data_IF_737880616644
#
_entry.id   IF_737880616644
#
_cell.length_a   1.000
_cell.length_b   1.000
_cell.length_c   1.000
_cell.angle_alpha   90.00
_cell.angle_beta   90.00
_cell.angle_gamma   90.00
#
_symmetry.space_group_name_H-M   'P 1'
#
loop_
_entity.id
_entity.type
_entity.pdbx_description
1 polymer ?
#
# COMPACT_ATOMS: atom_id res chain seq x y z
N UNK A 1 16.24 23.27 -23.71
CA UNK A 1 16.00 21.77 -24.32
C UNK A 1 15.09 21.57 -22.59
N UNK A 2 13.67 21.67 -22.81
CA UNK A 2 12.82 20.85 -22.09
C UNK A 2 13.11 19.67 -21.59
N UNK A 3 13.29 18.91 -20.60
CA UNK A 3 13.26 17.34 -20.13
C UNK A 3 11.76 17.42 -20.07
N UNK A 4 11.73 16.61 -21.15
CA UNK A 4 9.91 15.66 -21.64
C UNK A 4 10.15 15.02 -20.12
N UNK A 5 8.97 15.21 -19.67
CA UNK A 5 8.47 15.09 -18.21
C UNK A 5 7.96 12.99 -18.76
N UNK A 6 9.02 12.51 -17.65
CA UNK A 6 8.78 10.81 -17.53
C UNK A 6 7.65 10.74 -17.05
N UNK A 7 6.43 10.81 -17.36
CA UNK A 7 4.81 10.37 -16.76
C UNK A 7 4.05 8.51 -17.09
N UNK A 8 3.67 7.99 -15.99
CA UNK A 8 3.25 7.02 -16.22
C UNK A 8 2.14 6.81 -17.49
N UNK A 9 2.27 6.16 -17.74
CA UNK A 9 0.96 5.97 -19.48
C UNK A 9 -0.54 5.07 -18.80
N UNK A 10 -0.17 4.41 -17.72
CA UNK A 10 -1.22 3.59 -17.29
C UNK A 10 -0.92 2.97 -16.04
N UNK A 11 -2.19 2.85 -15.16
CA UNK A 11 -1.70 2.43 -13.67
C UNK A 11 -3.11 1.26 -13.02
N UNK A 12 -2.37 0.48 -12.83
CA UNK A 12 -3.18 -0.98 -12.10
C UNK A 12 -3.41 -1.57 -10.43
N UNK A 13 -3.91 -1.09 -10.21
CA UNK A 13 -4.34 -2.13 -8.90
C UNK A 13 -4.73 -3.49 -9.18
N UNK A 14 -3.44 -4.13 -8.22
CA UNK A 14 -3.98 -6.01 -8.48
C UNK A 14 -4.26 -6.22 -6.91
N UNK A 15 -5.42 -6.82 -6.85
CA UNK A 15 -5.14 -7.74 -5.80
C UNK A 15 -4.66 -8.92 -5.21
N UNK A 16 -3.84 -9.28 -4.03
CA UNK A 16 -3.27 -10.93 -3.79
C UNK A 16 -2.93 -10.81 -2.67
N UNK A 17 -2.19 -12.02 -2.33
CA UNK A 17 -2.04 -12.23 -1.03
C UNK A 17 -0.84 -11.92 -0.49
N UNK A 18 -0.71 -11.53 0.60
CA UNK A 18 0.39 -11.54 1.07
C UNK A 18 1.76 -13.10 1.50
N UNK A 19 2.70 -13.09 2.04
CA UNK A 19 3.45 -14.15 2.14
C UNK A 19 2.97 -14.69 3.82
N UNK A 20 1.83 -13.76 4.81
CA UNK A 20 1.47 -14.49 5.65
C UNK A 20 0.01 -13.86 6.48
N UNK A 21 -0.62 -13.88 8.08
CA UNK A 21 -1.58 -13.46 8.04
C UNK A 21 -2.42 -12.34 8.55
N UNK A 22 -2.96 -11.47 8.19
CA UNK A 22 -3.22 -11.20 9.55
C UNK A 22 -3.31 -11.40 10.89
N UNK A 23 -3.26 -11.05 12.16
CA UNK A 23 -4.02 -11.61 13.11
C UNK A 23 -4.34 -10.75 14.59
N UNK A 24 -5.04 -10.88 14.50
CA UNK A 24 -5.91 -9.80 15.96
C UNK A 24 -5.73 -10.27 17.43
N UNK A 25 -4.45 -9.30 17.45
CA UNK A 25 -3.46 -9.62 18.82
C UNK A 25 -4.36 -9.59 20.25
N UNK A 26 -5.36 -8.67 19.99
CA UNK A 26 -6.16 -7.85 21.22
C UNK A 26 -6.99 -9.46 21.74
N UNK A 27 -7.75 -10.05 20.78
CA UNK A 27 -8.42 -10.90 21.06
C UNK A 27 -7.37 -12.52 20.89
N UNK A 28 -6.48 -12.58 20.94
CA UNK A 28 -5.49 -13.59 21.49
C UNK A 28 -4.63 -13.16 23.01
N UNK A 29 -4.20 -11.62 23.23
CA UNK A 29 -3.94 -11.80 24.45
C UNK A 29 -5.18 -11.88 25.42
N UNK A 30 -5.85 -11.87 25.38
CA UNK A 30 -7.27 -11.90 26.06
C UNK A 30 -8.17 -12.80 26.24
N UNK A 31 -7.36 -14.10 25.40
CA UNK A 31 -8.04 -15.61 25.22
C UNK A 31 -6.97 -16.43 25.62
N UNK A 32 -6.51 -17.08 27.51
CA UNK A 32 -5.17 -17.77 27.94
C UNK A 32 -5.37 -18.68 27.66
N UNK A 33 -6.30 -19.68 26.38
CA UNK A 33 -6.08 -21.16 25.67
C UNK A 33 -5.97 -20.71 24.31
N UNK A 34 -6.00 -19.38 23.95
CA UNK A 34 -5.99 -19.63 22.92
C UNK A 34 -5.09 -20.39 21.86
N UNK A 35 -5.71 -21.34 21.02
CA UNK A 35 -4.60 -22.42 19.82
C UNK A 35 -5.25 -21.83 18.41
N UNK A 36 -3.66 -21.82 18.23
CA UNK A 36 -3.63 -21.10 16.62
C UNK A 36 -4.12 -22.22 15.41
N UNK A 37 -4.49 -23.50 15.66
CA UNK A 37 -4.99 -24.56 15.20
C UNK A 37 -6.60 -24.69 15.22
N UNK A 38 -7.05 -24.31 16.25
CA UNK A 38 -8.73 -24.27 16.49
C UNK A 38 -9.90 -23.39 16.08
N UNK A 39 -9.02 -21.74 15.78
CA UNK A 39 -9.47 -20.56 15.82
C UNK A 39 -10.70 -20.27 16.51
N UNK A 40 -10.97 -20.51 17.28
CA UNK A 40 -12.34 -20.90 18.23
C UNK A 40 -12.78 -19.50 18.76
N UNK A 41 -11.89 -18.69 18.85
CA UNK A 41 -12.38 -17.21 19.70
C UNK A 41 -12.67 -16.20 18.61
N UNK A 42 -13.22 -15.17 18.93
CA UNK A 42 -13.64 -14.11 18.21
C UNK A 42 -12.95 -13.19 18.13
N UNK A 43 -12.70 -12.10 17.33
CA UNK A 43 -11.68 -11.24 16.76
C UNK A 43 -12.93 -10.05 18.06
N UNK A 44 -11.88 -9.50 18.11
CA UNK A 44 -12.37 -8.06 18.50
C UNK A 44 -11.87 -6.79 18.44
N UNK A 45 -10.49 -6.57 17.84
CA UNK A 45 -9.88 -5.47 16.50
C UNK A 45 -10.79 -5.39 15.52
N UNK A 46 -11.66 -4.05 15.34
CA UNK A 46 -11.93 -3.75 14.18
C UNK A 46 -11.39 -3.71 12.94
N UNK A 47 -12.87 -4.28 12.17
CA UNK A 47 -12.25 -4.69 10.83
C UNK A 47 -11.59 -6.58 10.35
N UNK A 48 -11.51 -6.78 11.68
CA UNK A 48 -11.28 -8.08 11.94
C UNK A 48 -12.51 -8.99 11.18
N UNK A 49 -12.26 -10.23 10.83
CA UNK A 49 -13.49 -11.16 10.57
C UNK A 49 -13.46 -12.58 11.17
N UNK A 50 -12.33 -13.14 11.27
CA UNK A 50 -11.72 -13.85 12.08
C UNK A 50 -10.19 -13.38 12.87
N UNK A 51 -9.98 -14.48 14.07
CA UNK A 51 -8.82 -14.20 14.59
C UNK A 51 -7.56 -13.86 13.61
N UNK A 52 -7.46 -14.66 13.10
CA UNK A 52 -6.35 -15.24 11.89
C UNK A 52 -7.01 -15.01 10.98
N UNK A 53 -6.38 -14.29 9.26
CA UNK A 53 -6.92 -14.25 8.13
C UNK A 53 -5.78 -14.28 7.32
N UNK A 54 -6.47 -13.96 6.14
CA UNK A 54 -5.07 -14.17 5.05
C UNK A 54 -4.71 -12.40 4.99
N UNK A 55 -3.18 -12.57 4.82
CA UNK A 55 -3.03 -11.19 4.60
C UNK A 55 -2.90 -11.16 3.34
N UNK A 56 -3.35 -9.74 2.91
CA UNK A 56 -3.45 -9.47 1.58
C UNK A 56 -2.56 -8.43 1.30
N UNK A 57 -2.46 -8.24 -0.06
CA UNK A 57 -1.71 -6.72 -0.94
C UNK A 57 -2.81 -6.30 -2.10
N UNK A 58 -1.57 -4.62 -2.58
CA UNK A 58 -2.26 -4.29 -3.49
C UNK A 58 -0.98 -4.04 -4.03
N UNK A 59 -0.86 -5.02 -5.37
CA UNK A 59 0.27 -4.35 -6.36
C UNK A 59 -0.23 -3.42 -6.72
N UNK A 60 0.76 -2.06 -7.14
CA UNK A 60 0.42 -0.44 -7.98
C UNK A 60 1.52 -1.58 -9.10
N UNK A 61 1.14 -1.21 -10.34
CA UNK A 61 1.68 -1.32 -11.51
C UNK A 61 1.38 0.26 -12.23
N UNK A 62 2.96 0.66 -12.60
CA UNK A 62 2.88 1.47 -13.54
C UNK A 62 3.53 1.28 -14.88
N UNK A 63 2.63 1.07 -15.65
CA UNK A 63 3.40 1.24 -17.25
C UNK A 63 3.60 2.96 -17.65
N UNK A 64 5.20 2.64 -18.11
CA UNK A 64 6.25 3.74 -18.04
C UNK A 64 6.37 4.00 -20.04
N UNK A 65 6.05 5.36 -20.32
CA UNK A 65 6.86 5.75 -21.60
C UNK A 65 7.13 4.46 -22.51
N UNK A 66 8.65 4.17 -21.85
CA UNK A 66 9.52 3.03 -22.50
C UNK A 66 8.86 1.75 -22.78
N UNK A 67 8.49 1.59 -22.04
CA UNK A 67 7.11 0.35 -22.37
C UNK A 67 7.62 -1.10 -20.76
N UNK A 68 8.78 -0.39 -19.98
CA UNK A 68 8.58 -0.58 -18.34
C UNK A 68 7.42 -0.42 -17.88
N UNK A 69 7.52 -2.21 -16.72
CA UNK A 69 6.35 -1.64 -15.99
C UNK A 69 7.47 -1.54 -14.26
N UNK A 70 6.82 -0.70 -13.66
CA UNK A 70 7.41 -0.20 -12.46
C UNK A 70 6.75 -0.82 -10.90
N UNK A 71 6.82 -1.51 -10.10
CA UNK A 71 6.04 -2.31 -9.63
C UNK A 71 6.41 -1.54 -7.51
N UNK A 72 5.36 -1.68 -6.81
CA UNK A 72 5.07 -1.62 -5.75
C UNK A 72 4.34 -2.26 -4.82
N UNK A 73 4.35 -2.65 -3.79
CA UNK A 73 3.14 -3.32 -2.96
C UNK A 73 2.76 -2.85 -1.88
N UNK A 74 1.37 -2.27 -1.87
CA UNK A 74 0.49 -2.01 -0.53
C UNK A 74 0.60 -3.68 0.95
N UNK A 75 1.29 -3.35 1.52
CA UNK A 75 1.31 -4.60 2.43
C UNK A 75 1.59 -3.72 3.90
N UNK A 76 1.08 -4.71 4.64
CA UNK A 76 0.35 -4.13 5.96
C UNK A 76 1.53 -5.13 7.18
N UNK A 77 1.75 -5.00 8.43
CA UNK A 77 2.07 -6.09 9.33
C UNK A 77 1.09 -6.99 9.55
N UNK A 78 1.46 -8.10 10.31
CA UNK A 78 0.62 -9.24 11.41
C UNK A 78 -0.28 -8.81 12.32
N UNK A 79 0.15 -7.90 13.26
CA UNK A 79 -0.66 -7.26 13.90
C UNK A 79 -0.80 -5.76 13.44
N UNK A 80 -1.66 -5.57 12.69
CA UNK A 80 -2.30 -4.63 12.25
C UNK A 80 -3.37 -3.68 13.13
N UNK A 81 -3.68 -2.67 13.32
CA UNK A 81 -5.05 -2.08 14.41
C UNK A 81 -4.93 -2.09 15.40
N UNK A 82 -3.28 -2.02 15.92
CA UNK A 82 -2.77 -1.88 17.34
C UNK A 82 -1.81 -1.46 17.34
N UNK A 83 -1.28 -1.11 18.97
CA UNK A 83 -0.18 -0.26 19.32
C UNK A 83 -0.19 1.35 18.36
N UNK A 84 -1.44 2.09 18.24
CA UNK A 84 -0.98 3.40 17.21
C UNK A 84 -0.55 2.75 15.71
N UNK A 85 -0.46 1.64 15.15
CA UNK A 85 -0.66 1.94 13.82
C UNK A 85 -2.08 2.19 13.36
N UNK A 86 -2.02 2.53 12.16
CA UNK A 86 -2.96 2.41 11.24
C UNK A 86 -3.95 1.06 10.98
N UNK A 87 -5.63 1.24 10.95
CA UNK A 87 -6.43 0.05 10.82
C UNK A 87 -6.44 -0.75 10.34
N UNK A 88 -6.83 -2.00 10.23
CA UNK A 88 -6.64 -3.25 9.45
C UNK A 88 -6.78 -2.42 8.13
N UNK A 89 -5.71 -3.46 6.96
CA UNK A 89 -5.21 -2.90 5.28
C UNK A 89 -6.52 -3.77 5.31
N UNK A 90 -7.06 -3.32 4.65
CA UNK A 90 -8.87 -3.78 4.14
C UNK A 90 -9.02 -3.40 2.63
N UNK A 91 -8.84 -4.65 1.41
CA UNK A 91 -8.45 -4.00 0.48
C UNK A 91 -9.34 -3.69 -0.16
N UNK A 92 -10.76 -3.86 0.19
CA UNK A 92 -11.88 -3.57 -0.50
C UNK A 92 -12.57 -1.83 -0.15
N UNK A 93 -12.14 -1.14 1.05
CA UNK A 93 -12.08 -0.43 1.81
C UNK A 93 -10.73 0.62 0.75
N UNK A 94 -9.59 0.51 0.25
CA UNK A 94 -8.49 1.40 -0.14
C UNK A 94 -8.64 1.36 -1.62
N UNK A 95 -9.48 0.47 -2.59
CA UNK A 95 -9.48 0.21 -3.83
C UNK A 95 -10.12 1.44 -4.19
N UNK A 96 -11.59 2.32 -3.89
CA UNK A 96 -12.00 3.62 -4.12
C UNK A 96 -11.29 4.47 -4.18
N UNK A 97 -10.58 4.69 -2.99
CA UNK A 97 -9.37 5.77 -2.79
C UNK A 97 -8.30 5.78 -3.85
N UNK A 98 -7.42 4.40 -4.14
CA UNK A 98 -6.42 3.96 -4.91
C UNK A 98 -6.79 4.75 -6.36
N UNK A 99 -8.23 4.18 -6.55
CA UNK A 99 -8.73 4.61 -8.20
C UNK A 99 -9.17 6.03 -8.26
N UNK A 100 -9.93 6.73 -7.37
CA UNK A 100 -10.55 8.23 -7.58
C UNK A 100 -9.64 9.44 -7.45
N UNK A 101 -8.69 8.92 -6.37
CA UNK A 101 -7.50 9.99 -6.32
C UNK A 101 -5.98 9.41 -6.52
N UNK A 102 -5.43 8.82 -6.28
CA UNK A 102 -4.32 7.98 -5.98
C UNK A 102 -3.23 7.79 -8.27
N UNK A 103 -4.38 7.27 -8.38
CA UNK A 103 -4.57 6.58 -9.77
C UNK A 103 -4.24 8.22 -10.77
N UNK A 104 -5.02 9.22 -10.87
CA UNK A 104 -4.82 10.52 -11.44
C UNK A 104 -3.66 11.48 -10.84
N UNK A 105 -3.43 11.21 -9.40
CA UNK A 105 -1.92 11.47 -9.13
C UNK A 105 -0.92 11.00 -9.72
N UNK A 106 -0.79 9.60 -9.76
CA UNK A 106 0.28 9.22 -10.06
C UNK A 106 0.53 9.40 -11.78
N UNK A 107 -0.67 8.86 -12.74
CA UNK A 107 -0.29 9.34 -14.32
C UNK A 107 0.38 10.86 -14.37
N UNK A 108 0.31 11.69 -13.70
CA UNK A 108 0.85 13.30 -13.66
C UNK A 108 2.31 13.38 -12.80
N UNK A 109 2.33 12.34 -12.27
CA UNK A 109 3.82 12.64 -11.59
C UNK A 109 4.97 12.31 -12.36
N UNK A 110 5.96 12.81 -12.67
CA UNK A 110 7.21 13.07 -13.20
C UNK A 110 7.84 11.96 -12.18
N UNK A 111 8.47 10.61 -12.99
CA UNK A 111 9.03 9.71 -12.05
C UNK A 111 10.67 10.07 -12.44
N UNK A 112 11.02 10.96 -13.21
CA UNK A 112 12.58 10.88 -13.28
C UNK A 112 12.88 11.74 -11.44
N UNK A 113 12.23 11.72 -10.89
CA UNK A 113 13.02 12.18 -9.42
C UNK A 113 12.31 11.56 -8.59
N UNK A 114 12.93 10.60 -7.44
CA UNK A 114 12.11 9.92 -6.97
C UNK A 114 11.51 11.02 -5.43
N UNK A 115 12.61 11.66 -4.97
CA UNK A 115 12.38 12.69 -3.34
C UNK A 115 11.07 13.54 -3.48
N UNK A 116 10.61 13.55 -4.42
CA UNK A 116 9.75 15.17 -4.26
C UNK A 116 8.33 13.77 -4.41
N UNK A 117 8.49 13.01 -5.48
CA UNK A 117 6.82 11.84 -4.74
C UNK A 117 7.34 11.39 -3.85
N UNK A 118 8.06 10.93 -3.27
CA UNK A 118 7.95 10.58 -1.94
C UNK A 118 7.64 11.42 -0.70
N UNK A 119 8.07 12.29 -0.92
CA UNK A 119 7.63 13.63 0.22
C UNK A 119 6.45 13.93 -0.36
N UNK A 120 5.59 14.01 -1.54
CA UNK A 120 4.13 14.17 -1.43
C UNK A 120 3.61 13.12 -0.66
N UNK A 121 3.70 11.91 -0.94
CA UNK A 121 3.04 10.42 -0.21
C UNK A 121 3.03 10.66 0.89
N UNK A 122 3.83 11.42 1.88
CA UNK A 122 3.82 11.31 3.11
C UNK A 122 3.33 12.46 3.84
N UNK A 123 2.77 13.41 2.86
CA UNK A 123 1.93 14.83 3.57
C UNK A 123 0.81 14.53 3.65
N UNK A 124 0.03 15.20 4.12
CA UNK A 124 -1.61 15.07 4.29
C UNK A 124 -2.06 15.27 2.97
N UNK A 125 -3.29 15.01 2.46
CA UNK A 125 -3.93 15.30 1.31
C UNK A 125 -4.99 15.51 1.25
N UNK A 126 -5.39 16.78 0.41
CA UNK A 126 -6.23 17.56 0.52
C UNK A 126 -7.64 16.82 0.54
N UNK A 127 -7.79 15.84 -0.86
CA UNK A 127 -8.69 14.66 -1.05
C UNK A 127 -8.94 14.03 0.30
N UNK A 128 -8.21 13.98 0.73
CA UNK A 128 -8.52 13.07 2.11
C UNK A 128 -8.88 13.84 3.75
N UNK A 129 -9.30 14.83 3.38
CA UNK A 129 -9.34 16.29 4.41
C UNK A 129 -8.59 16.26 5.26
N UNK A 130 -6.93 16.74 4.57
CA UNK A 130 -5.78 16.65 4.96
C UNK A 130 -5.91 15.40 6.24
N UNK A 131 -6.11 14.47 5.84
CA UNK A 131 -5.23 13.16 6.40
C UNK A 131 -4.40 12.81 5.56
N UNK A 132 -3.36 12.28 6.42
CA UNK A 132 -2.40 11.02 5.60
C UNK A 132 -3.16 9.82 4.71
N UNK A 133 -2.26 9.56 3.93
CA UNK A 133 -2.52 7.85 3.36
C UNK A 133 -2.16 7.08 4.35
N UNK A 134 -2.83 5.60 4.27
CA UNK A 134 -2.51 4.84 5.23
C UNK A 134 -1.57 4.32 5.17
N UNK A 135 -0.64 4.10 5.97
CA UNK A 135 0.80 3.44 5.89
C UNK A 135 0.92 2.04 5.27
N UNK A 136 0.27 1.24 4.41
CA UNK A 136 0.50 0.21 3.66
C UNK A 136 0.60 0.79 1.99
N UNK A 137 -0.60 1.80 2.07
CA UNK A 137 -0.77 2.42 0.79
C UNK A 137 0.44 3.26 0.54
N UNK A 138 1.39 4.39 1.69
CA UNK A 138 2.27 4.81 1.24
C UNK A 138 3.66 4.40 0.74
N UNK A 139 3.69 2.78 1.68
CA UNK A 139 4.72 1.88 1.11
C UNK A 139 4.84 1.46 0.26
N UNK A 140 3.54 1.24 0.02
CA UNK A 140 3.46 0.66 -1.87
C UNK A 140 3.61 1.90 -2.76
N UNK A 141 3.63 2.75 -2.46
CA UNK A 141 3.65 3.94 -3.47
C UNK A 141 5.23 4.40 -3.36
N UNK A 142 5.87 4.18 -2.11
CA UNK A 142 7.06 4.23 -2.11
C UNK A 142 8.12 3.85 -3.07
N UNK A 143 7.60 2.28 -2.99
CA UNK A 143 8.09 1.46 -3.48
C UNK A 143 8.04 1.27 -5.27
N UNK A 144 7.01 1.68 -5.82
CA UNK A 144 6.49 1.34 -7.25
C UNK A 144 7.32 3.07 -7.74
N UNK A 145 7.30 4.51 -6.98
CA UNK A 145 7.76 5.23 -7.34
C UNK A 145 9.80 5.26 -7.57
N UNK A 146 10.08 4.53 -6.49
CA UNK A 146 10.99 4.56 -6.73
C UNK A 146 11.74 3.24 -7.44
N UNK A 147 11.12 2.46 -7.72
CA UNK A 147 11.38 1.29 -8.81
C UNK A 147 11.07 2.28 -10.40
N UNK A 148 10.16 3.32 -10.59
CA UNK A 148 9.97 3.58 -11.85
C UNK A 148 10.90 4.91 -11.65
N UNK A 149 11.40 5.21 -11.24
CA UNK A 149 13.19 6.38 -11.07
C UNK A 149 13.53 5.56 -11.77
N UNK A 150 14.21 4.13 -10.59
CA UNK A 150 14.98 3.25 -11.39
C UNK A 150 15.28 2.97 -12.77
N UNK A 151 13.78 2.59 -13.40
CA UNK A 151 13.49 2.27 -14.56
C UNK A 151 13.47 3.09 -15.60
N UNK A 152 13.52 4.46 -15.54
CA UNK A 152 13.31 5.90 -15.99
C UNK A 152 15.19 6.05 -16.19
N UNK A 153 15.65 6.33 -15.56
CA UNK A 153 17.07 6.48 -14.97
C UNK A 153 18.10 5.22 -15.86
N UNK A 154 17.81 4.23 -15.95
CA UNK A 154 18.28 2.74 -16.40
C UNK A 154 19.17 2.32 -15.45
N UNK A 155 18.87 2.49 -14.10
CA UNK A 155 19.97 2.20 -13.00
C UNK A 155 18.86 1.31 -11.87
N UNK A 156 19.40 0.53 -11.02
CA UNK A 156 18.95 0.35 -10.18
C UNK A 156 18.60 1.01 -8.80
N UNK A 157 17.56 0.71 -8.16
CA UNK A 157 17.08 1.13 -6.66
C UNK A 157 17.42 1.36 -5.83
N UNK A 158 18.66 2.17 -5.67
CA UNK A 158 20.28 2.24 -5.34
C UNK A 158 20.26 3.51 -4.39
#
# INVERSE_FOLDING_TARGET
MYLERFRPTDVRFVCGLSGYFHKDLQAVKQSPKYDSLADDIAPVTSGFKKVVQAGEVISILLRLPNGTVAIGECVDVIFSGTASRDSLFILKEHLPLLNTVVRPWLLECDVLKFRPNAVKIDQPWPELGNKRLHTAVRYGLSQALLSATALANKCTMT
#
